data_IF_316539899489
#
_entry.id   IF_316539899489
#
_cell.length_a   1.000
_cell.length_b   1.000
_cell.length_c   1.000
_cell.angle_alpha   90.00
_cell.angle_beta   90.00
_cell.angle_gamma   90.00
#
_symmetry.space_group_name_H-M   'P 1'
#
loop_
_entity.id
_entity.type
_entity.pdbx_description
1 polymer ?
#
# COMPACT_ATOMS: atom_id res chain seq x y z
N UNK A 1 -15.01 -19.65 -13.71
CA UNK A 1 -13.89 -18.73 -13.56
C UNK A 1 -14.84 -17.24 -13.84
N UNK A 2 -14.11 -16.51 -12.83
CA UNK A 2 -14.57 -15.19 -13.12
C UNK A 2 -13.79 -14.49 -14.28
N UNK A 3 -14.50 -13.25 -14.69
CA UNK A 3 -13.61 -12.07 -15.54
C UNK A 3 -12.57 -11.50 -15.14
N UNK A 4 -11.77 -10.84 -15.73
CA UNK A 4 -10.67 -10.22 -15.44
C UNK A 4 -11.33 -8.63 -15.35
N UNK A 5 -10.96 -7.82 -14.11
CA UNK A 5 -11.43 -7.03 -13.85
C UNK A 5 -9.77 -5.65 -14.25
N UNK A 6 -10.32 -4.92 -14.12
CA UNK A 6 -8.88 -3.36 -14.37
C UNK A 6 -9.84 -2.44 -13.64
N UNK A 7 -8.80 -2.12 -12.86
CA UNK A 7 -9.06 -0.71 -12.03
C UNK A 7 -8.48 -0.01 -12.36
N UNK A 8 -8.65 1.60 -12.38
CA UNK A 8 -7.43 2.95 -12.93
C UNK A 8 -7.79 3.48 -11.59
N UNK A 9 -6.36 4.38 -11.57
CA UNK A 9 -6.21 5.57 -11.01
C UNK A 9 -5.04 6.71 -11.25
N UNK A 10 -5.76 7.28 -11.42
CA UNK A 10 -4.98 8.83 -11.89
C UNK A 10 -4.05 9.62 -10.51
N UNK A 11 -2.71 9.78 -10.26
CA UNK A 11 -2.60 10.29 -9.34
C UNK A 11 -3.04 12.10 -10.01
N UNK A 12 -2.70 12.53 -8.07
CA UNK A 12 -2.16 13.83 -8.46
C UNK A 12 -1.15 14.46 -8.78
N UNK A 13 -1.10 15.26 -10.37
CA UNK A 13 -0.15 16.24 -10.65
C UNK A 13 0.95 16.86 -9.84
N UNK A 14 2.41 16.64 -9.67
CA UNK A 14 3.70 16.15 -8.86
C UNK A 14 3.66 15.16 -7.59
N UNK A 15 2.61 14.21 -7.95
CA UNK A 15 2.91 13.17 -6.53
C UNK A 15 3.56 11.91 -7.52
N UNK A 16 4.70 12.08 -6.50
CA UNK A 16 5.26 10.58 -7.25
C UNK A 16 5.24 8.94 -6.89
N UNK A 17 4.53 9.28 -5.76
CA UNK A 17 3.97 8.02 -5.22
C UNK A 17 2.89 7.78 -5.18
N UNK A 18 2.32 6.47 -5.40
CA UNK A 18 1.16 5.72 -5.75
C UNK A 18 0.94 4.94 -5.08
N UNK A 19 0.03 4.49 -4.15
CA UNK A 19 -0.73 3.11 -3.71
C UNK A 19 -1.96 2.66 -3.95
N UNK A 20 -1.96 1.49 -3.90
CA UNK A 20 -3.11 0.62 -4.37
C UNK A 20 -3.09 -0.14 -2.90
N UNK A 21 -4.48 -0.14 -2.33
CA UNK A 21 -5.01 -0.48 -1.06
C UNK A 21 -6.18 -1.85 -1.50
N UNK A 22 -6.64 -2.63 -0.73
CA UNK A 22 -7.83 -3.44 -0.73
C UNK A 22 -8.43 -2.97 0.52
N UNK A 23 -9.55 -3.21 1.03
CA UNK A 23 -10.32 -2.94 2.13
C UNK A 23 -11.70 -3.29 1.82
N UNK A 24 -11.64 -4.85 2.70
CA UNK A 24 -13.24 -5.54 2.85
C UNK A 24 -13.81 -4.61 4.50
N UNK A 25 -14.67 -5.29 4.37
CA UNK A 25 -15.77 -4.56 5.31
C UNK A 25 -15.85 -4.68 6.95
N UNK A 26 -14.81 -5.82 6.95
CA UNK A 26 -14.43 -6.40 8.45
C UNK A 26 -13.13 -5.70 8.92
N UNK A 27 -12.00 -5.43 7.55
CA UNK A 27 -10.52 -5.46 8.20
C UNK A 27 -10.22 -3.64 7.54
N UNK A 28 -9.67 -2.91 8.11
CA UNK A 28 -9.02 -1.88 7.56
C UNK A 28 -8.36 -2.06 6.06
N UNK A 29 -7.77 -0.72 5.51
CA UNK A 29 -6.89 -0.63 4.57
C UNK A 29 -5.64 -1.50 4.20
N UNK A 30 -5.57 -2.60 3.59
CA UNK A 30 -4.04 -3.61 3.55
C UNK A 30 -3.47 -3.02 1.99
N UNK A 31 -2.27 -2.66 2.51
CA UNK A 31 -1.62 -2.53 1.29
C UNK A 31 -0.82 -3.19 0.23
N UNK A 32 -1.60 -3.73 -1.23
CA UNK A 32 -1.40 -4.43 -2.43
C UNK A 32 -0.02 -4.16 -2.58
N UNK A 33 -0.04 -3.28 -2.97
CA UNK A 33 1.66 -2.15 -3.77
C UNK A 33 1.68 -0.74 -3.89
N UNK A 34 2.96 -0.03 -3.41
CA UNK A 34 3.53 0.80 -4.01
C UNK A 34 3.96 1.44 -4.82
N UNK A 35 4.04 2.34 -6.05
CA UNK A 35 5.10 2.87 -6.65
C UNK A 35 5.42 4.01 -5.86
N UNK A 36 6.88 4.40 -6.60
CA UNK A 36 7.68 5.48 -6.69
C UNK A 36 8.40 5.72 -7.51
N UNK A 37 7.90 7.03 -8.53
CA UNK A 37 8.35 7.61 -9.90
C UNK A 37 8.31 5.65 -10.25
N UNK A 38 7.45 5.17 -10.64
CA UNK A 38 6.67 4.54 -11.90
C UNK A 38 7.49 2.56 -11.20
N UNK A 39 8.27 2.93 -10.56
CA UNK A 39 9.01 2.25 -9.73
C UNK A 39 7.98 1.13 -8.76
N UNK A 40 8.07 -0.03 -8.78
CA UNK A 40 7.52 -0.65 -7.40
C UNK A 40 8.12 -1.16 -6.56
N UNK A 41 7.32 -0.88 -5.48
CA UNK A 41 8.62 -0.61 -4.35
C UNK A 41 8.41 -1.62 -3.34
N UNK A 42 6.97 -2.06 -2.73
CA UNK A 42 6.49 -3.35 -2.17
C UNK A 42 5.24 -3.35 -2.86
N UNK A 43 5.23 -5.02 -3.42
CA UNK A 43 4.44 -5.30 -3.51
C UNK A 43 4.05 -6.89 -2.82
N UNK A 44 4.44 -6.90 -1.35
CA UNK A 44 4.48 -8.25 -0.43
C UNK A 44 2.82 -8.35 0.03
N UNK A 45 1.77 -7.31 0.20
CA UNK A 45 0.42 -8.00 0.08
C UNK A 45 -0.15 -7.75 -1.08
N UNK A 46 0.32 -8.24 -2.12
CA UNK A 46 -0.28 -8.74 -3.18
C UNK A 46 -0.06 -9.91 -3.56
N UNK A 47 -1.19 -10.73 -4.50
CA UNK A 47 -1.35 -11.78 -4.26
C UNK A 47 -1.53 -12.36 -5.74
N UNK A 48 0.48 -12.72 -5.84
CA UNK A 48 0.90 -12.24 -7.37
C UNK A 48 0.67 -13.59 -8.47
N UNK A 49 -0.02 -14.53 -8.31
CA UNK A 49 -0.87 -15.65 -9.25
C UNK A 49 -2.08 -14.58 -10.18
N UNK A 50 -3.06 -13.93 -9.44
CA UNK A 50 -3.68 -13.00 -10.39
C UNK A 50 -3.98 -11.61 -10.73
N UNK A 51 -3.54 -11.22 -9.30
CA UNK A 51 -3.03 -9.35 -9.01
C UNK A 51 -1.76 -9.27 -9.97
N UNK A 52 -1.86 -8.13 -10.60
CA UNK A 52 -1.08 -7.39 -11.19
C UNK A 52 -1.33 -5.79 -11.22
N UNK A 53 -0.19 -5.12 -11.17
CA UNK A 53 -0.45 -2.95 -11.17
C UNK A 53 0.46 -2.97 -11.94
N UNK A 54 0.46 -1.99 -12.31
CA UNK A 54 0.87 -0.95 -13.39
C UNK A 54 1.32 0.55 -13.57
N UNK A 55 2.64 1.37 -13.72
CA UNK A 55 2.08 2.26 -13.44
C UNK A 55 2.82 3.12 -14.92
N UNK A 56 1.85 3.68 -16.06
CA UNK A 56 2.20 4.31 -16.88
C UNK A 56 2.50 5.78 -16.53
N UNK A 57 3.46 5.92 -17.08
CA UNK A 57 4.21 7.36 -17.22
C UNK A 57 3.56 8.90 -16.20
N UNK A 58 3.68 8.21 -14.79
CA UNK A 58 3.57 8.84 -13.79
C UNK A 58 2.02 9.35 -13.46
N UNK A 59 1.24 8.97 -15.01
CA UNK A 59 -0.23 9.57 -15.25
C UNK A 59 -1.22 8.75 -15.58
N UNK A 60 -1.05 7.32 -14.79
CA UNK A 60 -2.17 6.74 -14.78
C UNK A 60 -1.36 5.02 -14.11
N UNK A 61 -1.93 4.65 -13.14
CA UNK A 61 -2.05 3.24 -12.64
C UNK A 61 -3.36 2.31 -12.76
N UNK A 62 -2.94 0.91 -13.20
CA UNK A 62 -3.63 0.41 -13.38
C UNK A 62 -3.53 -1.21 -12.05
N UNK A 63 -4.36 -1.72 -11.73
CA UNK A 63 -4.59 -2.64 -11.17
C UNK A 63 -5.74 -3.72 -11.99
N UNK A 64 -5.38 -4.89 -12.34
CA UNK A 64 -5.60 -5.70 -13.04
C UNK A 64 -5.40 -7.23 -12.03
N UNK A 65 -6.86 -7.90 -11.48
CA UNK A 65 -7.56 -9.15 -11.28
C UNK A 65 -7.80 -10.13 -12.19
N UNK A 66 -6.87 -11.10 -12.51
CA UNK A 66 -7.60 -12.00 -13.74
C UNK A 66 -7.17 -13.65 -13.02
N UNK A 67 -8.02 -14.86 -12.76
CA UNK A 67 -9.38 -14.63 -12.84
C UNK A 67 -9.90 -13.18 -11.34
N UNK A 68 -10.88 -12.71 -11.79
CA UNK A 68 -11.78 -12.07 -10.28
C UNK A 68 -12.38 -13.29 -9.79
N UNK A 69 -12.70 -13.58 -8.71
CA UNK A 69 -13.52 -14.44 -7.63
C UNK A 69 -14.21 -14.12 -6.57
N UNK A 70 -14.72 -14.25 -6.03
CA UNK A 70 -15.89 -14.21 -4.62
C UNK A 70 -15.23 -13.30 -4.05
N UNK A 71 -13.83 -13.82 -3.35
CA UNK A 71 -12.71 -13.75 -2.17
C UNK A 71 -12.12 -12.03 -2.60
N UNK A 72 -12.17 -11.63 -3.88
CA UNK A 72 -11.47 -10.90 -4.54
C UNK A 72 -12.70 -9.24 -3.85
N UNK A 73 -13.82 -9.15 -3.22
CA UNK A 73 -14.89 -8.63 -3.25
C UNK A 73 -14.28 -7.71 -1.80
N UNK A 74 -13.64 -6.85 -2.28
CA UNK A 74 -13.38 -5.42 -1.53
C UNK A 74 -13.25 -4.19 -2.04
N UNK A 75 -13.62 -2.96 -1.56
CA UNK A 75 -13.40 -1.93 -1.60
C UNK A 75 -11.87 -1.62 -2.09
N UNK A 76 -11.54 -1.24 -3.49
CA UNK A 76 -10.15 -1.01 -4.05
C UNK A 76 -10.25 0.56 -3.76
N UNK A 77 -8.70 1.16 -3.21
CA UNK A 77 -8.51 2.43 -2.80
C UNK A 77 -7.09 2.79 -3.89
N UNK A 78 -7.14 3.93 -4.17
CA UNK A 78 -5.69 4.71 -4.10
C UNK A 78 -5.32 5.88 -3.58
N UNK A 79 -4.10 6.21 -3.38
CA UNK A 79 -3.91 7.51 -2.67
C UNK A 79 -2.51 7.83 -3.89
N UNK A 80 -2.35 9.02 -3.87
CA UNK A 80 -1.10 9.34 -4.21
C UNK A 80 -0.21 10.82 -3.37
N UNK A 81 0.97 10.36 -3.65
CA UNK A 81 1.87 11.56 -2.25
C UNK A 81 2.85 12.08 -3.34
N UNK A 82 3.29 13.36 -3.02
CA UNK A 82 4.59 14.29 -3.63
C UNK A 82 5.61 13.66 -3.36
N UNK A 83 6.10 12.24 -2.67
CA UNK A 83 6.85 11.36 -1.64
C UNK A 83 8.16 12.04 -2.47
N UNK A 84 8.85 12.31 -1.39
CA UNK A 84 10.60 12.79 -1.36
C UNK A 84 10.75 11.24 -0.25
N UNK A 85 11.76 10.50 -0.47
CA UNK A 85 11.98 9.12 0.39
C UNK A 85 12.90 9.80 1.79
N UNK A 86 12.84 9.48 2.67
CA UNK A 86 13.16 7.70 2.94
C UNK A 86 12.48 7.43 4.40
N UNK A 87 11.57 6.80 4.66
CA UNK A 87 11.41 6.61 6.03
C UNK A 87 12.64 5.85 6.50
N UNK A 88 13.94 6.27 6.86
CA UNK A 88 14.76 5.57 7.68
C UNK A 88 14.03 5.12 9.11
N UNK A 89 14.04 3.77 9.26
CA UNK A 89 12.66 2.97 9.98
C UNK A 89 13.61 3.83 11.79
N UNK A 90 12.94 4.42 11.70
CA UNK A 90 13.04 5.33 13.51
C UNK A 90 13.37 3.46 14.24
N UNK A 91 14.82 3.80 14.65
CA UNK A 91 15.29 2.39 15.41
C UNK A 91 14.26 2.57 16.64
N UNK A 92 13.90 1.27 17.11
CA UNK A 92 12.98 1.46 18.24
C UNK A 92 12.96 1.61 19.70
N UNK A 93 12.81 2.88 19.71
CA UNK A 93 13.40 3.66 21.23
C UNK A 93 12.88 3.57 22.34
N UNK A 94 13.67 2.38 22.97
CA UNK A 94 12.72 2.10 24.16
C UNK A 94 12.48 3.41 25.04
N UNK A 95 11.51 3.19 25.68
CA UNK A 95 11.27 4.54 26.91
C UNK A 95 11.93 4.37 28.23
N UNK A 96 12.50 5.24 28.60
CA UNK A 96 13.60 4.75 29.51
C UNK A 96 12.32 4.64 30.66
N UNK A 97 13.29 3.54 31.26
CA UNK A 97 12.68 2.63 32.87
C UNK A 97 12.31 3.91 33.45
N UNK A 98 10.55 3.74 34.02
CA UNK A 98 10.37 4.55 34.94
C UNK A 98 10.64 4.03 36.40
N UNK A 99 11.75 2.76 36.50
CA UNK A 99 11.83 2.10 37.52
C UNK A 99 12.94 2.38 38.50
N UNK A 100 13.31 3.72 38.73
CA UNK A 100 14.24 4.33 39.66
C UNK A 100 13.76 5.76 40.59
N UNK A 101 12.04 5.36 40.61
CA UNK A 101 11.76 6.25 41.84
C UNK A 101 11.15 5.57 43.19
N UNK A 102 11.16 4.22 42.77
CA UNK A 102 10.28 3.44 44.52
C UNK A 102 11.99 2.79 45.21
N UNK A 103 12.23 3.18 45.11
CA UNK A 103 13.61 2.50 46.11
C UNK A 103 14.49 3.63 46.94
N UNK A 104 13.81 4.92 48.16
CA UNK A 104 15.03 5.16 48.88
C UNK A 104 14.24 5.10 49.79
N UNK A 105 14.58 4.19 51.68
CA UNK A 105 13.85 4.32 52.73
C UNK A 105 14.12 5.59 53.45
#
# INVERSE_FOLDING_TARGET
MGQEVTLECQPISGHEGLYWYSQTSVQGPKLLIYFNNQSPMDDSGMPKERFSAEMSKKSLSTLKIKPAEPQDSATYLCASSVDTELHSHPLPVQKPSSFLFCLKP
#
